data_IF_313696408735
#
_entry.id   IF_313696408735
#
_cell.length_a   1.000
_cell.length_b   1.000
_cell.length_c   1.000
_cell.angle_alpha   90.00
_cell.angle_beta   90.00
_cell.angle_gamma   90.00
#
_symmetry.space_group_name_H-M   'P 1'
#
loop_
_entity.id
_entity.type
_entity.pdbx_description
1 polymer ?
#
# COMPACT_ATOMS: atom_id res chain seq x y z
N UNK A 1 10.84 -29.94 -5.64
CA UNK A 1 9.91 -28.47 -6.26
C UNK A 1 10.29 -27.32 -4.50
N UNK A 2 10.83 -26.01 -5.15
CA UNK A 2 10.48 -25.40 -3.86
C UNK A 2 9.05 -24.73 -3.62
N UNK A 3 8.60 -24.96 -2.35
CA UNK A 3 7.06 -24.54 -1.84
C UNK A 3 7.49 -23.17 -1.73
N UNK A 4 6.35 -22.53 -3.18
CA UNK A 4 6.27 -21.29 -2.74
C UNK A 4 5.36 -20.39 -1.38
N UNK A 5 5.77 -20.21 -0.24
CA UNK A 5 5.12 -19.53 0.79
C UNK A 5 4.87 -17.61 0.36
N UNK A 6 3.43 -17.71 0.70
CA UNK A 6 2.80 -16.52 0.14
C UNK A 6 3.17 -15.70 1.68
N UNK A 7 3.85 -14.92 1.91
CA UNK A 7 3.81 -13.94 3.16
C UNK A 7 2.16 -13.48 3.47
N UNK A 8 2.07 -13.80 5.16
CA UNK A 8 1.03 -13.64 5.60
C UNK A 8 0.37 -12.03 5.53
N UNK A 9 -0.31 -11.74 5.75
CA UNK A 9 -0.75 -10.45 5.58
C UNK A 9 -2.25 -10.21 6.27
N UNK A 10 -2.49 -9.18 7.45
CA UNK A 10 -3.54 -8.60 8.29
C UNK A 10 -4.96 -8.06 6.98
N UNK A 11 -5.91 -8.49 8.19
CA UNK A 11 -7.44 -8.07 7.13
C UNK A 11 -7.24 -6.24 6.40
N UNK A 12 -6.28 -5.64 7.60
CA UNK A 12 -6.13 -4.41 7.12
C UNK A 12 -5.28 -4.20 5.69
N UNK A 13 -4.27 -5.08 5.90
CA UNK A 13 -3.24 -4.86 4.48
C UNK A 13 -4.22 -5.81 3.26
N UNK A 14 -5.29 -6.38 3.40
CA UNK A 14 -5.77 -7.20 1.88
C UNK A 14 -6.72 -6.00 2.08
N UNK A 15 -7.81 -4.71 2.78
CA UNK A 15 -8.52 -4.23 2.72
C UNK A 15 -7.95 -2.68 1.83
N UNK A 16 -6.54 -2.99 2.04
CA UNK A 16 -5.86 -1.71 1.21
C UNK A 16 -5.45 -2.36 -0.21
N UNK A 17 -5.04 -3.73 -0.24
CA UNK A 17 -5.35 -4.31 -1.53
C UNK A 17 -6.19 -4.31 -2.45
N UNK A 18 -7.03 -4.62 -1.64
CA UNK A 18 -8.52 -4.62 -2.90
C UNK A 18 -9.22 -2.83 -2.69
N UNK A 19 -8.67 -2.21 -2.27
CA UNK A 19 -8.55 -0.75 -2.87
C UNK A 19 -7.48 -0.39 -3.89
N UNK A 20 -6.46 -0.66 -3.90
CA UNK A 20 -5.26 -0.94 -4.57
C UNK A 20 -5.84 -1.36 -6.29
N UNK A 21 -6.52 -2.75 -5.80
CA UNK A 21 -6.97 -3.15 -7.14
C UNK A 21 -8.15 -2.84 -8.18
N UNK A 22 -8.62 -2.31 -7.37
CA UNK A 22 -10.30 -1.27 -7.27
C UNK A 22 -10.00 0.32 -7.84
N UNK A 23 -9.12 0.63 -7.31
CA UNK A 23 -8.72 2.18 -7.98
C UNK A 23 -7.66 2.16 -9.05
N UNK A 24 -6.51 1.63 -9.03
CA UNK A 24 -5.09 0.64 -9.28
C UNK A 24 -4.19 1.66 -8.82
N UNK A 25 -4.26 3.24 -8.72
CA UNK A 25 -3.37 4.33 -8.03
C UNK A 25 -3.97 5.06 -7.29
N UNK A 26 -3.81 4.65 -5.78
CA UNK A 26 -4.13 5.47 -5.05
C UNK A 26 -2.71 6.29 -3.86
N UNK A 27 -2.95 7.13 -3.44
CA UNK A 27 -2.11 8.01 -2.69
C UNK A 27 -2.14 7.24 -1.43
N UNK A 28 -1.28 7.03 -0.42
CA UNK A 28 -1.48 7.07 0.82
C UNK A 28 -2.44 7.93 1.45
N UNK A 29 -2.41 9.47 1.29
CA UNK A 29 -3.98 10.12 2.10
C UNK A 29 -5.42 9.49 0.96
N UNK A 30 -5.29 9.48 0.06
CA UNK A 30 -6.74 8.27 -0.71
C UNK A 30 -7.11 7.24 0.25
N UNK A 31 -5.65 6.03 0.56
CA UNK A 31 -6.08 4.87 1.24
C UNK A 31 -6.46 5.30 3.03
N UNK A 32 -5.76 6.49 3.26
CA UNK A 32 -5.77 6.90 4.77
C UNK A 32 -7.82 7.21 4.65
N UNK A 33 -8.17 7.98 3.93
CA UNK A 33 -9.50 8.49 3.75
C UNK A 33 -10.83 7.59 3.51
N UNK A 34 -10.49 6.64 2.43
CA UNK A 34 -11.10 5.32 2.33
C UNK A 34 -11.29 4.59 3.48
N UNK A 35 -10.41 4.21 4.38
CA UNK A 35 -10.26 2.99 5.52
C UNK A 35 -10.88 3.99 6.46
N UNK A 36 -11.69 5.61 6.32
CA UNK A 36 -12.00 6.25 7.48
C UNK A 36 -10.94 5.88 8.43
N UNK A 37 -9.71 6.05 8.63
CA UNK A 37 -8.28 5.91 9.41
C UNK A 37 -8.08 6.52 9.72
N UNK A 38 -7.64 7.34 11.25
CA UNK A 38 -6.89 8.85 11.54
C UNK A 38 -5.92 8.34 12.12
N UNK A 39 -5.39 7.25 11.86
CA UNK A 39 -4.01 7.31 12.39
C UNK A 39 -2.75 6.94 11.01
N UNK A 40 -2.07 8.30 10.94
CA UNK A 40 -1.09 8.22 9.22
C UNK A 40 -0.15 7.15 9.81
N UNK A 41 0.12 7.30 10.76
CA UNK A 41 1.56 6.24 10.98
C UNK A 41 1.49 4.85 10.74
N UNK A 42 -0.11 4.42 11.22
CA UNK A 42 -0.58 2.78 10.89
C UNK A 42 -0.31 2.49 9.42
N UNK A 43 -0.75 3.77 8.74
CA UNK A 43 -1.54 3.19 6.80
C UNK A 43 0.11 3.11 6.66
N UNK A 44 1.17 4.09 7.13
CA UNK A 44 2.32 3.98 6.66
C UNK A 44 3.11 2.69 6.52
N UNK A 45 2.84 1.98 8.32
CA UNK A 45 2.89 0.47 8.90
C UNK A 45 2.97 -0.55 7.97
N UNK A 46 1.22 -0.38 7.09
CA UNK A 46 1.32 -1.73 6.37
C UNK A 46 1.30 -1.86 5.38
N UNK A 47 1.53 -0.18 4.54
CA UNK A 47 1.85 0.02 3.53
C UNK A 47 3.68 -0.93 3.12
N UNK A 48 4.29 -0.36 4.09
CA UNK A 48 5.96 -0.50 4.32
C UNK A 48 5.81 -1.70 4.22
N UNK A 49 4.85 -2.86 4.92
CA UNK A 49 4.94 -4.39 5.10
C UNK A 49 4.61 -4.99 3.95
N UNK A 50 3.67 -4.24 3.00
CA UNK A 50 2.89 -4.84 1.85
C UNK A 50 4.33 -4.89 0.64
N UNK A 51 4.76 -3.40 0.93
CA UNK A 51 5.72 -3.71 -0.02
C UNK A 51 7.04 -4.32 0.36
N UNK A 52 7.48 -4.45 1.47
CA UNK A 52 8.71 -5.77 1.78
C UNK A 52 8.04 -7.12 1.73
N UNK A 53 6.67 -7.61 1.42
CA UNK A 53 6.25 -8.81 0.80
C UNK A 53 6.42 -8.72 -0.29
N UNK A 54 6.61 -7.99 -1.54
CA UNK A 54 6.54 -7.87 -2.64
C UNK A 54 5.11 -7.48 -3.34
N UNK A 55 3.64 -7.45 -2.43
CA UNK A 55 2.57 -7.31 -3.00
C UNK A 55 2.13 -5.79 -4.05
N UNK A 56 3.23 -4.44 -3.59
CA UNK A 56 2.74 -3.52 -4.08
C UNK A 56 4.30 -2.71 -3.88
N UNK A 57 3.97 -1.68 -5.14
CA UNK A 57 5.37 -1.03 -5.11
C UNK A 57 4.86 0.14 -5.35
N UNK A 58 5.76 1.42 -5.02
CA UNK A 58 5.69 2.93 -5.22
C UNK A 58 6.07 3.25 -6.24
N UNK A 59 5.26 3.68 -7.30
CA UNK A 59 5.76 5.05 -8.64
C UNK A 59 5.42 6.01 -8.12
N UNK A 60 6.86 6.71 -8.21
CA UNK A 60 7.40 8.31 -8.46
C UNK A 60 6.75 9.47 -9.63
N UNK A 61 6.15 9.98 -9.27
CA UNK A 61 6.70 10.64 -10.47
C UNK A 61 8.12 11.89 -10.75
N UNK A 62 8.86 11.35 -11.25
CA UNK A 62 9.92 11.69 -11.94
C UNK A 62 9.75 13.70 -12.04
N UNK A 63 8.80 13.71 -12.30
CA UNK A 63 8.22 15.32 -12.79
C UNK A 63 7.77 16.32 -12.04
N UNK A 64 7.32 15.27 -10.70
CA UNK A 64 6.87 16.01 -9.73
C UNK A 64 7.85 16.12 -8.68
N UNK A 65 8.99 15.37 -8.40
CA UNK A 65 10.11 15.59 -7.28
C UNK A 65 11.00 17.02 -7.85
N UNK A 66 10.82 17.08 -9.06
CA UNK A 66 11.51 18.41 -9.74
C UNK A 66 10.99 19.90 -9.37
N UNK A 67 10.07 19.72 -9.07
CA UNK A 67 9.17 20.98 -8.76
C UNK A 67 8.67 21.28 -7.22
N UNK A 68 9.54 20.92 -6.28
CA UNK A 68 9.52 20.88 -4.76
C UNK A 68 11.15 20.96 -4.08
#
# INVERSE_FOLDING_TARGET
MKLIQVPKITYKQRTILDLLYTHRFLTRIQIQTLMKHKDKKTINLWLKDLRAKDYINWIYDKDDFINK
#
